data_IF_310701483161
#
_entry.id   IF_310701483161
#
_cell.length_a   1.000
_cell.length_b   1.000
_cell.length_c   1.000
_cell.angle_alpha   90.00
_cell.angle_beta   90.00
_cell.angle_gamma   90.00
#
_symmetry.space_group_name_H-M   'P 1'
#
loop_
_entity.id
_entity.type
_entity.pdbx_description
1 polymer ?
#
# COMPACT_ATOMS: atom_id res chain seq x y z
N UNK A 1 -27.18 -23.32 21.23
CA UNK A 1 -27.47 -21.57 21.46
C UNK A 1 -25.76 -21.12 21.18
N UNK A 2 -25.82 -20.60 19.76
CA UNK A 2 -24.43 -19.52 19.59
C UNK A 2 -24.20 -18.38 20.03
N UNK A 3 -23.15 -18.23 20.66
CA UNK A 3 -22.77 -16.74 20.86
C UNK A 3 -21.12 -16.94 21.42
N UNK A 4 -20.09 -16.72 20.39
CA UNK A 4 -20.34 -15.78 19.99
C UNK A 4 -18.90 -14.33 20.43
N UNK A 5 -17.79 -14.38 20.25
CA UNK A 5 -16.94 -13.14 20.52
C UNK A 5 -15.22 -13.69 20.11
N UNK A 6 -15.28 -13.29 18.61
CA UNK A 6 -13.91 -13.36 18.15
C UNK A 6 -13.10 -12.27 18.36
N UNK A 7 -12.45 -12.04 19.15
CA UNK A 7 -11.84 -10.55 18.92
C UNK A 7 -10.97 -10.87 18.02
N UNK A 8 -10.67 -9.56 16.67
CA UNK A 8 -9.89 -9.61 16.11
C UNK A 8 -8.22 -8.41 16.95
N UNK A 9 -7.46 -9.24 17.38
CA UNK A 9 -6.48 -8.22 17.49
C UNK A 9 -5.86 -7.64 16.47
N UNK A 10 -5.99 -6.42 16.37
CA UNK A 10 -5.71 -5.40 15.18
C UNK A 10 -4.18 -5.28 15.50
N UNK A 11 -3.14 -6.22 15.11
CA UNK A 11 -1.85 -5.66 15.40
C UNK A 11 -1.45 -4.64 14.15
N UNK A 12 -1.69 -3.44 15.05
CA UNK A 12 -0.76 -2.52 14.26
C UNK A 12 0.36 -2.85 14.31
N UNK A 13 1.50 -2.81 12.91
CA UNK A 13 2.37 -3.15 12.76
C UNK A 13 2.93 -1.80 12.59
N UNK A 14 3.68 -1.26 13.77
CA UNK A 14 4.43 -0.29 13.38
C UNK A 14 5.87 -0.31 12.87
N UNK A 15 5.61 -0.52 11.31
CA UNK A 15 6.87 0.15 10.92
C UNK A 15 7.13 1.47 10.89
N UNK A 16 8.42 1.68 11.91
CA UNK A 16 8.87 3.03 12.39
C UNK A 16 9.00 4.01 10.95
N UNK A 17 8.84 5.22 11.39
CA UNK A 17 9.51 5.90 9.67
C UNK A 17 10.71 5.44 9.02
N UNK A 18 10.27 5.03 7.87
CA UNK A 18 11.31 3.96 7.78
C UNK A 18 12.85 4.76 6.80
N UNK A 19 12.73 6.18 6.74
CA UNK A 19 13.61 7.09 6.60
C UNK A 19 14.34 7.70 7.63
N UNK A 20 13.82 8.08 8.77
CA UNK A 20 14.61 8.51 10.12
C UNK A 20 14.59 7.86 11.02
N UNK A 21 16.11 7.53 11.19
CA UNK A 21 17.18 6.83 12.90
C UNK A 21 17.31 9.07 12.71
N UNK A 22 16.98 9.62 13.14
CA UNK A 22 16.95 10.77 13.97
C UNK A 22 16.16 11.61 14.35
N UNK A 23 16.09 11.76 15.69
CA UNK A 23 15.46 12.95 16.57
C UNK A 23 14.04 12.72 16.77
N UNK A 24 13.65 12.36 17.69
CA UNK A 24 13.40 12.06 19.07
C UNK A 24 11.57 13.27 18.95
N UNK A 25 10.14 12.02 19.36
CA UNK A 25 9.53 12.76 20.46
C UNK A 25 8.41 13.86 19.97
N UNK A 26 7.26 12.17 20.06
CA UNK A 26 5.99 13.27 20.48
C UNK A 26 4.49 13.10 19.68
N UNK A 27 4.46 12.00 19.44
CA UNK A 27 2.80 12.51 18.87
C UNK A 27 2.10 10.86 19.78
N UNK A 28 0.82 11.66 20.28
CA UNK A 28 -0.12 11.16 20.90
C UNK A 28 -0.98 10.14 19.81
N UNK A 29 -1.43 8.92 20.36
CA UNK A 29 -2.94 7.74 19.84
C UNK A 29 -4.31 8.32 19.82
N UNK A 30 -4.44 8.72 19.24
CA UNK A 30 -6.55 8.82 19.12
C UNK A 30 -6.78 7.98 18.13
N UNK A 31 -7.38 6.91 18.15
CA UNK A 31 -8.06 5.78 17.12
C UNK A 31 -9.30 6.31 16.71
N UNK A 32 -9.12 7.06 15.00
CA UNK A 32 -10.28 7.16 14.67
C UNK A 32 -9.81 7.95 13.17
N UNK A 33 -9.14 7.34 12.35
CA UNK A 33 -8.43 7.86 11.08
C UNK A 33 -9.37 7.46 9.96
N UNK A 34 -10.52 8.23 10.22
CA UNK A 34 -11.46 8.40 8.87
C UNK A 34 -10.62 8.74 7.84
N UNK A 35 -10.24 8.59 6.62
CA UNK A 35 -9.33 8.68 5.55
C UNK A 35 -9.90 10.23 4.56
N UNK A 36 -9.77 10.92 5.13
CA UNK A 36 -10.83 12.28 4.56
C UNK A 36 -10.35 12.90 3.43
N UNK A 37 -11.24 12.48 1.99
CA UNK A 37 -11.65 12.61 0.81
C UNK A 37 -10.29 13.97 0.16
N UNK A 38 -9.93 14.76 1.11
CA UNK A 38 -9.16 16.06 0.68
C UNK A 38 -7.78 16.23 1.15
N UNK A 39 -7.31 14.83 1.64
CA UNK A 39 -5.50 14.72 2.17
C UNK A 39 -5.34 13.47 0.76
N UNK A 40 -6.26 13.28 -0.11
CA UNK A 40 -5.82 12.38 -1.51
C UNK A 40 -4.84 13.08 -2.45
N UNK A 41 -3.15 12.63 -2.39
CA UNK A 41 -2.20 13.15 -3.26
C UNK A 41 -3.27 12.47 -4.52
N UNK A 42 -3.26 13.12 -5.78
CA UNK A 42 -4.35 12.59 -6.80
C UNK A 42 -4.69 11.39 -7.41
N UNK A 43 -5.90 10.73 -7.53
CA UNK A 43 -5.97 9.61 -7.92
C UNK A 43 -5.86 9.40 -9.67
N UNK A 44 -5.06 8.21 -9.47
CA UNK A 44 -4.42 7.42 -10.78
C UNK A 44 -5.32 6.67 -11.23
N UNK A 45 -5.03 6.13 -12.42
CA UNK A 45 -5.63 4.67 -13.04
C UNK A 45 -4.67 3.98 -13.68
N UNK A 46 -4.50 3.01 -13.16
CA UNK A 46 -3.19 1.92 -13.51
C UNK A 46 -4.13 1.19 -14.20
N UNK A 47 -3.43 0.20 -15.40
CA UNK A 47 -3.89 -0.93 -16.09
C UNK A 47 -2.69 -1.96 -15.88
N UNK A 48 -3.59 -3.23 -14.97
CA UNK A 48 -2.82 -4.26 -14.90
C UNK A 48 -2.68 -5.49 -15.98
N UNK A 49 -1.87 -6.20 -16.31
CA UNK A 49 -1.37 -7.38 -17.05
C UNK A 49 -2.54 -7.97 -17.70
N UNK A 50 -3.69 -7.81 -17.09
CA UNK A 50 -5.10 -8.39 -17.41
C UNK A 50 -5.93 -7.49 -18.17
N UNK A 51 -5.57 -6.24 -18.46
CA UNK A 51 -6.08 -5.28 -18.95
C UNK A 51 -7.22 -4.64 -17.52
N UNK A 52 -6.90 -5.17 -16.53
CA UNK A 52 -8.16 -4.13 -15.46
C UNK A 52 -7.31 -2.86 -15.06
N UNK A 53 -8.39 -2.09 -14.84
CA UNK A 53 -8.43 -0.84 -14.61
C UNK A 53 -8.64 -0.39 -12.53
N UNK A 54 -7.27 -0.24 -12.00
CA UNK A 54 -7.33 0.08 -10.88
C UNK A 54 -6.93 1.02 -10.15
N UNK A 55 -8.02 2.40 -9.97
CA UNK A 55 -8.12 3.57 -9.11
C UNK A 55 -6.87 3.02 -8.24
N UNK A 56 -6.07 4.07 -7.58
CA UNK A 56 -4.72 4.12 -7.04
C UNK A 56 -4.64 5.43 -6.43
N UNK A 57 -4.84 5.88 -5.06
CA UNK A 57 -4.09 6.89 -4.04
C UNK A 57 -2.60 6.93 -4.24
N UNK A 58 -2.44 8.05 -4.39
CA UNK A 58 -0.67 8.53 -4.05
C UNK A 58 -0.98 8.42 -2.12
N UNK A 59 0.08 7.81 -1.58
CA UNK A 59 0.79 8.10 -0.42
C UNK A 59 1.40 9.48 -0.06
N UNK A 60 0.80 10.33 0.41
CA UNK A 60 2.14 11.41 1.33
C UNK A 60 2.63 11.08 1.88
N UNK A 61 3.92 11.53 2.09
CA UNK A 61 5.05 10.71 2.85
C UNK A 61 5.04 10.90 4.36
N UNK A 62 4.60 12.26 4.55
CA UNK A 62 4.44 12.81 5.98
C UNK A 62 2.85 11.56 7.04
N UNK A 63 2.71 10.76 6.03
CA UNK A 63 1.87 9.43 7.04
C UNK A 63 1.89 8.34 6.24
N UNK A 64 2.67 7.88 5.88
CA UNK A 64 3.03 6.78 5.51
C UNK A 64 3.30 5.88 5.82
N UNK A 65 2.15 5.03 6.93
CA UNK A 65 1.62 3.85 7.70
C UNK A 65 0.66 2.88 6.61
N UNK A 66 1.27 1.99 6.51
CA UNK A 66 0.69 0.73 5.98
C UNK A 66 -0.35 0.22 6.49
N UNK A 67 -1.73 0.40 6.75
CA UNK A 67 -2.62 -0.29 7.01
C UNK A 67 -3.22 -1.27 6.40
N UNK A 68 -3.60 -2.10 8.01
CA UNK A 68 -3.92 -3.76 7.09
C UNK A 68 -4.92 -4.18 6.08
N UNK A 69 -6.02 -2.90 5.88
CA UNK A 69 -7.05 -3.23 4.86
C UNK A 69 -6.62 -2.70 3.88
N UNK A 70 -5.02 -2.30 3.51
CA UNK A 70 -4.88 -1.79 2.30
C UNK A 70 -3.98 -2.70 1.54
N UNK A 71 -3.88 -2.52 0.31
CA UNK A 71 -3.14 -2.88 -0.99
C UNK A 71 -2.00 -1.80 -1.32
N UNK A 72 -0.96 -1.90 -1.50
CA UNK A 72 0.34 -0.83 -1.74
C UNK A 72 0.63 -1.33 -3.27
N UNK A 73 1.44 -0.40 -4.06
CA UNK A 73 2.34 -0.58 -4.60
C UNK A 73 3.67 0.49 -4.91
N UNK A 74 4.48 -0.04 -5.26
CA UNK A 74 6.00 1.40 -5.29
C UNK A 74 6.11 1.11 -6.87
N UNK A 75 6.31 2.30 -7.21
CA UNK A 75 6.48 2.81 -8.55
C UNK A 75 7.95 2.94 -8.62
N UNK A 76 8.59 2.69 -9.26
CA UNK A 76 10.18 3.30 -9.98
C UNK A 76 10.09 3.17 -11.01
N UNK A 77 10.57 4.69 -11.78
CA UNK A 77 10.97 4.75 -13.50
C UNK A 77 9.47 4.67 -13.97
N UNK A 78 8.11 4.89 -13.55
CA UNK A 78 6.72 4.20 -14.08
C UNK A 78 6.58 3.19 -13.94
N UNK A 79 6.91 2.11 -13.74
CA UNK A 79 6.98 0.73 -13.29
C UNK A 79 6.60 0.60 -11.81
N UNK A 80 5.41 -0.43 -11.59
CA UNK A 80 5.04 -1.24 -10.22
C UNK A 80 6.33 -2.19 -10.48
N UNK A 81 6.96 -1.99 -9.48
CA UNK A 81 8.40 -3.15 -9.21
C UNK A 81 8.30 -3.82 -7.81
N UNK A 82 6.84 -3.90 -7.23
CA UNK A 82 6.37 -4.28 -5.74
C UNK A 82 5.15 -3.75 -6.02
N UNK A 83 4.39 -5.06 -5.18
CA UNK A 83 2.66 -4.89 -4.98
C UNK A 83 2.56 -5.66 -3.54
N UNK A 84 1.95 -5.62 -2.75
CA UNK A 84 1.59 -6.03 -1.69
C UNK A 84 0.85 -5.41 -0.53
N UNK A 85 0.76 -6.39 0.79
CA UNK A 85 -0.07 -5.35 1.78
C UNK A 85 0.94 -5.73 2.83
N UNK A 86 0.80 -4.96 4.04
CA UNK A 86 1.64 -4.84 5.29
C UNK A 86 2.17 -6.30 5.44
N UNK A 87 0.73 -7.67 5.63
CA UNK A 87 1.36 -8.73 5.99
C UNK A 87 2.16 -9.39 5.21
N UNK A 88 2.51 -9.33 4.44
CA UNK A 88 3.19 -9.66 2.53
C UNK A 88 4.55 -9.13 3.46
N UNK A 89 4.73 -8.09 4.07
CA UNK A 89 6.42 -7.45 4.69
C UNK A 89 6.03 -8.66 6.40
N UNK A 90 5.31 -8.76 6.69
CA UNK A 90 5.30 -9.56 7.84
C UNK A 90 5.88 -10.68 7.56
N UNK A 91 5.72 -11.71 6.35
CA UNK A 91 5.13 -12.94 6.35
C UNK A 91 6.61 -13.32 5.56
N UNK A 92 6.69 -12.54 4.17
CA UNK A 92 7.68 -12.74 3.37
C UNK A 92 9.03 -12.12 3.33
N UNK A 93 9.77 -12.90 3.64
CA UNK A 93 11.32 -12.20 3.85
C UNK A 93 11.52 -11.43 2.50
N UNK A 94 11.49 -12.09 1.48
CA UNK A 94 11.83 -12.04 -0.14
C UNK A 94 10.74 -10.73 -0.14
N UNK A 95 9.75 -10.21 -0.09
CA UNK A 95 8.77 -9.25 -0.26
C UNK A 95 9.39 -8.28 0.64
N UNK A 96 10.02 -8.73 1.68
CA UNK A 96 10.84 -7.50 2.40
C UNK A 96 11.81 -6.80 1.42
N UNK A 97 12.64 -7.60 0.93
CA UNK A 97 13.92 -7.12 0.63
C UNK A 97 13.43 -6.47 -0.81
N UNK A 98 12.68 -7.08 -1.18
CA UNK A 98 12.07 -6.40 -2.63
C UNK A 98 11.83 -4.86 -2.68
N UNK A 99 10.51 -4.95 -1.40
CA UNK A 99 10.37 -3.51 -0.58
C UNK A 99 11.29 -2.51 -0.45
N UNK A 100 12.36 -2.93 0.75
CA UNK A 100 13.36 -1.99 1.17
C UNK A 100 13.86 -1.54 -0.11
N UNK A 101 14.51 -2.18 -1.35
CA UNK A 101 15.15 -2.22 -2.42
C UNK A 101 14.58 -0.86 -3.37
N UNK A 102 12.87 -1.18 -3.60
CA UNK A 102 12.41 -0.42 -4.37
C UNK A 102 12.31 1.10 -3.68
N UNK A 103 12.14 1.18 -2.06
CA UNK A 103 11.65 2.17 -1.44
C UNK A 103 13.23 3.20 -1.32
N UNK A 104 13.90 2.61 -0.91
CA UNK A 104 15.48 3.11 -1.18
C UNK A 104 15.28 3.98 -2.19
N UNK A 105 15.48 3.23 -3.68
CA UNK A 105 15.27 4.26 -4.80
C UNK A 105 14.81 5.41 -4.94
N UNK A 106 13.77 5.83 -4.20
CA UNK A 106 12.80 6.81 -4.21
C UNK A 106 11.60 6.70 -5.09
N UNK A 107 11.07 5.16 -4.99
CA UNK A 107 10.08 5.27 -5.98
C UNK A 107 8.59 5.62 -4.92
N UNK A 108 7.64 5.89 -5.63
CA UNK A 108 6.53 6.79 -5.42
C UNK A 108 5.82 5.79 -4.88
N UNK A 109 5.03 5.23 -3.79
CA UNK A 109 3.67 4.89 -2.95
C UNK A 109 2.62 5.29 -3.35
N UNK A 110 1.90 4.17 -3.76
CA UNK A 110 0.47 3.97 -4.28
C UNK A 110 -0.40 3.07 -3.31
N UNK A 111 -1.85 3.53 -3.01
CA UNK A 111 -2.53 2.50 -2.40
C UNK A 111 -3.95 2.70 -2.64
N UNK A 112 -4.63 1.75 -2.36
CA UNK A 112 -5.91 0.92 -2.33
C UNK A 112 -6.33 0.57 -1.64
N UNK A 113 -8.18 -0.29 -1.40
CA UNK A 113 -8.43 -1.16 -0.44
C UNK A 113 -7.99 -2.53 -0.99
N UNK A 114 -7.02 -3.24 -0.47
CA UNK A 114 -7.42 -4.37 -0.34
C UNK A 114 -8.47 -5.40 -0.59
N UNK A 115 -8.27 -6.23 -1.49
CA UNK A 115 -9.37 -7.38 -1.70
C UNK A 115 -9.32 -7.79 -0.18
N UNK A 116 -10.83 -8.50 -0.11
CA UNK A 116 -10.63 -9.11 1.52
C UNK A 116 -10.13 -10.55 1.50
N UNK A 117 -10.16 -10.95 0.19
CA UNK A 117 -9.76 -12.50 -0.14
C UNK A 117 -8.22 -13.14 -0.65
N UNK A 118 -7.14 -13.48 0.33
CA UNK A 118 -5.92 -13.86 0.46
C UNK A 118 -5.48 -14.24 -1.46
N UNK A 119 -6.50 -15.50 -2.21
CA UNK A 119 -6.06 -15.47 -3.49
C UNK A 119 -6.34 -13.92 -4.55
N UNK A 120 -7.32 -13.18 -4.44
CA UNK A 120 -7.62 -12.34 -4.54
C UNK A 120 -6.20 -10.85 -4.60
N UNK A 121 -5.96 -10.96 -3.60
CA UNK A 121 -4.32 -9.82 -2.99
C UNK A 121 -3.32 -10.52 -3.90
N UNK A 122 -3.48 -11.90 -4.05
CA UNK A 122 -2.28 -12.34 -4.46
C UNK A 122 -2.34 -12.16 -6.10
N UNK A 123 -3.85 -12.79 -6.73
CA UNK A 123 -3.64 -12.49 -7.96
C UNK A 123 -3.68 -10.77 -9.01
N UNK A 124 -4.19 -9.73 -7.69
CA UNK A 124 -3.96 -8.11 -8.22
C UNK A 124 -2.08 -8.10 -8.15
N UNK A 125 -1.46 -8.40 -7.11
CA UNK A 125 -0.42 -8.55 -6.82
C UNK A 125 0.44 -8.77 -8.19
N UNK A 126 0.30 -10.08 -8.73
CA UNK A 126 0.30 -10.93 -10.01
C UNK A 126 -0.15 -9.76 -11.01
N UNK A 127 -0.80 -9.29 -11.54
CA UNK A 127 -1.48 -8.28 -11.96
C UNK A 127 -0.75 -6.44 -12.20
N UNK A 128 -0.43 -6.52 -11.18
CA UNK A 128 -0.03 -5.06 -10.92
C UNK A 128 1.40 -4.85 -10.85
N UNK A 129 2.37 -6.19 -10.82
CA UNK A 129 4.09 -5.95 -10.61
C UNK A 129 4.45 -6.39 -12.12
N UNK A 130 5.52 -5.02 -12.14
CA UNK A 130 6.22 -5.38 -14.07
C UNK A 130 4.76 -4.45 -14.72
N UNK A 131 3.91 -3.90 -14.68
CA UNK A 131 3.26 -2.85 -15.34
C UNK A 131 3.53 -1.74 -14.96
N UNK A 132 3.47 -1.03 -16.13
CA UNK A 132 3.97 0.53 -16.72
C UNK A 132 2.58 1.60 -16.81
N UNK A 133 3.22 2.60 -16.13
CA UNK A 133 1.90 3.89 -15.93
C UNK A 133 1.78 4.07 -18.08
N UNK A 134 0.83 3.84 -18.03
CA UNK A 134 0.36 4.45 -19.78
C UNK A 134 0.01 6.18 -19.42
N UNK A 135 0.70 7.21 -19.50
CA UNK A 135 0.58 8.66 -19.29
C UNK A 135 -0.76 9.05 -20.41
N UNK A 136 -0.92 8.37 -21.57
CA UNK A 136 -1.82 8.87 -22.42
C UNK A 136 -3.14 8.67 -22.72
N UNK A 137 -4.14 8.17 -21.62
CA UNK A 137 -5.57 8.03 -21.46
C UNK A 137 -6.01 8.49 -20.46
N UNK A 138 -6.07 9.75 -20.25
CA UNK A 138 -6.75 10.78 -18.86
C UNK A 138 -6.86 12.40 -20.09
N UNK A 139 -6.29 11.90 -21.19
CA UNK A 139 -7.52 13.52 -21.92
C UNK A 139 -8.26 12.79 -22.84
N UNK A 140 -9.60 13.15 -22.65
CA UNK A 140 -10.87 12.78 -23.05
C UNK A 140 -11.67 14.93 -22.84
#
# INVERSE_FOLDING_TARGET
MVRGRVHPLGTNVMIGDWRRLTALSGVTMDGSASINPKDAGGALLWTGRSGRRYLMSRVVEERARMAAAQFYALVEHGVIRWAGTAEDLIADPMSRQRFRKVSAGGAQMLSMAAPGEPLAIMTLAWDLEGTRQYPDRNAA
#
